data_IF_510449183488
#
_entry.id   IF_510449183488
#
_cell.length_a   1.000
_cell.length_b   1.000
_cell.length_c   1.000
_cell.angle_alpha   90.00
_cell.angle_beta   90.00
_cell.angle_gamma   90.00
#
_symmetry.space_group_name_H-M   'P 1'
#
loop_
_entity.id
_entity.type
_entity.pdbx_description
1 polymer ?
#
# COMPACT_ATOMS: atom_id res chain seq x y z
N UNK A 1 26.84 65.79 -0.84
CA UNK A 1 25.94 66.56 -0.49
C UNK A 1 24.66 65.71 -0.11
N UNK A 2 24.54 66.50 0.78
CA UNK A 2 23.24 67.87 1.23
C UNK A 2 21.76 66.57 1.30
N UNK A 3 21.38 66.32 2.49
CA UNK A 3 20.68 66.79 4.05
C UNK A 3 19.15 67.16 3.72
N UNK A 4 18.92 66.51 4.67
CA UNK A 4 17.71 67.00 5.48
C UNK A 4 16.25 67.24 5.34
N UNK A 5 14.98 67.22 6.05
CA UNK A 5 15.36 67.49 7.35
C UNK A 5 13.03 66.85 7.64
N UNK A 6 13.27 66.52 9.17
CA UNK A 6 12.33 66.97 10.02
C UNK A 6 10.47 66.69 9.82
N UNK A 7 9.97 66.74 10.94
CA UNK A 7 8.81 67.31 11.67
C UNK A 7 8.30 66.58 12.29
N UNK A 8 8.03 65.99 13.26
CA UNK A 8 7.55 66.64 14.60
C UNK A 8 5.75 67.19 14.71
N UNK A 9 5.38 66.36 15.41
CA UNK A 9 4.96 66.79 16.48
C UNK A 9 3.42 66.26 16.75
N UNK A 10 2.68 65.95 17.82
CA UNK A 10 2.57 66.03 19.54
C UNK A 10 1.18 65.60 19.94
N UNK A 11 1.68 64.58 21.48
CA UNK A 11 0.68 64.79 22.63
C UNK A 11 -1.02 65.49 22.45
N UNK A 12 -1.76 64.59 23.02
CA UNK A 12 -2.15 65.18 24.70
C UNK A 12 -2.94 64.09 25.27
N UNK A 13 -2.75 63.95 26.46
CA UNK A 13 -2.76 63.77 27.69
C UNK A 13 -4.24 63.09 28.04
N UNK A 14 -4.47 62.82 29.14
CA UNK A 14 -5.29 63.26 30.49
C UNK A 14 -5.64 62.01 30.85
N UNK A 15 -5.37 60.95 31.85
CA UNK A 15 -5.56 61.27 33.54
C UNK A 15 -6.93 60.69 34.04
N UNK A 16 -6.67 59.86 34.93
CA UNK A 16 -8.05 59.73 35.94
C UNK A 16 -7.69 58.50 36.93
N UNK A 17 -6.59 58.11 37.78
CA UNK A 17 -6.45 57.96 38.72
C UNK A 17 -7.53 56.77 39.42
N UNK A 18 -7.42 55.81 40.23
CA UNK A 18 -7.49 55.15 41.48
C UNK A 18 -7.63 53.95 41.55
N UNK A 19 -7.49 52.96 42.74
CA UNK A 19 -6.57 52.41 43.50
C UNK A 19 -6.84 51.24 43.81
N UNK A 20 -5.35 50.83 44.45
CA UNK A 20 -4.95 49.81 45.37
C UNK A 20 -5.96 48.57 45.72
N UNK A 21 -5.47 47.32 45.78
CA UNK A 21 -5.47 46.63 46.61
C UNK A 21 -5.32 45.17 46.52
N UNK A 22 -3.84 44.07 47.24
CA UNK A 22 -4.45 42.90 47.74
C UNK A 22 -3.68 41.41 46.75
N UNK A 23 -2.24 41.22 47.20
CA UNK A 23 -1.47 40.78 46.34
C UNK A 23 -2.06 39.12 46.72
N UNK A 24 -1.54 38.29 45.91
CA UNK A 24 -1.45 36.24 46.18
C UNK A 24 -1.00 36.29 45.09
N UNK A 25 0.58 35.74 45.31
CA UNK A 25 1.25 34.95 44.04
C UNK A 25 0.48 33.24 43.89
N UNK A 26 0.05 33.10 43.02
CA UNK A 26 -0.21 31.54 42.47
C UNK A 26 0.92 30.73 41.95
N UNK A 27 1.26 29.70 42.09
CA UNK A 27 2.27 29.42 41.66
C UNK A 27 2.12 28.81 40.33
N UNK A 28 3.19 29.04 39.06
CA UNK A 28 3.11 28.15 37.89
C UNK A 28 2.60 26.77 37.51
N UNK A 29 1.63 26.60 37.05
CA UNK A 29 1.04 25.95 37.12
C UNK A 29 2.25 24.88 35.56
N UNK A 30 2.78 23.89 35.47
CA UNK A 30 2.74 23.66 34.25
C UNK A 30 1.88 23.17 33.41
N UNK A 31 1.56 23.61 32.02
CA UNK A 31 0.59 23.00 31.10
C UNK A 31 1.53 22.03 29.93
N UNK A 32 1.02 20.69 30.73
CA UNK A 32 1.58 19.91 29.91
C UNK A 32 0.45 19.77 28.64
N UNK A 33 0.91 20.13 27.32
CA UNK A 33 0.20 20.59 26.26
C UNK A 33 -0.39 19.05 25.94
N UNK A 34 -1.40 18.58 26.34
CA UNK A 34 -2.69 17.71 25.43
C UNK A 34 -2.27 17.98 24.35
N UNK A 35 -1.79 17.11 23.72
CA UNK A 35 -1.94 17.15 22.17
C UNK A 35 -3.20 15.83 22.26
N UNK A 36 -4.09 16.90 21.71
CA UNK A 36 -5.32 16.08 21.20
C UNK A 36 -5.18 15.31 20.22
N UNK A 37 -5.42 13.84 20.85
CA UNK A 37 -5.39 12.25 19.77
C UNK A 37 -6.40 12.38 18.74
N UNK A 38 -7.22 13.48 18.68
CA UNK A 38 -8.36 13.69 17.67
C UNK A 38 -7.81 13.85 16.40
N UNK A 39 -6.51 14.34 16.27
CA UNK A 39 -5.90 14.99 14.93
C UNK A 39 -5.11 13.58 14.11
N UNK A 40 -5.06 12.28 14.65
CA UNK A 40 -4.08 11.00 14.11
C UNK A 40 -4.96 10.44 13.58
N UNK A 41 -6.74 10.48 13.60
CA UNK A 41 -7.27 9.47 12.60
C UNK A 41 -7.75 9.95 11.03
N UNK A 42 -7.53 11.44 10.84
CA UNK A 42 -7.11 11.64 9.59
C UNK A 42 -6.13 11.84 8.60
N UNK A 43 -5.24 11.24 9.10
CA UNK A 43 -3.54 12.19 8.74
C UNK A 43 -3.32 10.68 8.31
N UNK A 44 -3.29 9.49 8.29
CA UNK A 44 -3.00 8.07 7.82
C UNK A 44 -3.75 8.01 6.32
N UNK A 45 -4.54 8.42 6.03
CA UNK A 45 -5.19 8.43 4.93
C UNK A 45 -4.71 9.60 4.15
N UNK A 46 -3.93 10.67 4.37
CA UNK A 46 -3.41 12.02 3.75
C UNK A 46 -2.02 11.24 3.67
N UNK A 47 -1.12 10.65 4.21
CA UNK A 47 0.35 10.71 4.14
C UNK A 47 0.27 9.83 2.49
N UNK A 48 -0.39 8.60 2.25
CA UNK A 48 0.00 8.02 1.57
C UNK A 48 -0.91 8.66 0.13
N UNK A 49 -2.16 9.17 0.23
CA UNK A 49 -2.62 9.43 -0.93
C UNK A 49 -2.48 10.95 -1.35
N UNK A 50 -1.71 12.29 -0.48
CA UNK A 50 -1.82 13.86 -0.75
C UNK A 50 -0.42 14.06 -1.71
N UNK A 51 0.80 13.24 -1.69
CA UNK A 51 1.82 13.43 -2.31
C UNK A 51 1.51 12.93 -4.13
N UNK A 52 0.29 12.11 -4.00
CA UNK A 52 0.76 11.52 -5.93
C UNK A 52 -1.08 11.81 -5.70
N UNK A 53 -1.83 12.18 -5.13
CA UNK A 53 -3.12 12.57 -5.70
C UNK A 53 -3.26 14.09 -6.12
N UNK A 54 -2.33 14.94 -5.48
CA UNK A 54 -2.14 16.46 -6.18
C UNK A 54 -1.26 16.69 -7.83
N UNK A 55 -1.38 16.01 -8.01
CA UNK A 55 -0.72 15.54 -9.59
C UNK A 55 -1.57 15.02 -10.30
N UNK A 56 -3.02 14.43 -9.86
CA UNK A 56 -3.89 13.94 -10.57
C UNK A 56 -5.31 14.67 -10.28
N UNK A 57 -5.30 15.33 -9.63
CA UNK A 57 -6.60 16.53 -9.28
C UNK A 57 -7.11 16.96 -10.63
N UNK A 58 -6.22 16.86 -11.67
CA UNK A 58 -7.01 16.91 -13.18
C UNK A 58 -7.17 15.61 -13.99
N UNK A 59 -7.47 14.88 -13.47
CA UNK A 59 -7.80 14.03 -14.09
C UNK A 59 -9.08 12.78 -13.61
N UNK A 60 -10.00 13.67 -12.63
CA UNK A 60 -11.46 12.96 -12.27
C UNK A 60 -12.21 13.38 -13.29
N UNK A 61 -12.26 14.80 -13.93
CA UNK A 61 -13.35 15.10 -15.40
C UNK A 61 -12.68 14.18 -16.73
N UNK A 62 -12.12 13.22 -16.51
CA UNK A 62 -12.29 12.68 -18.03
C UNK A 62 -13.31 11.79 -18.28
N UNK A 63 -14.28 12.02 -18.66
CA UNK A 63 -15.52 11.93 -19.87
C UNK A 63 -15.16 10.09 -19.71
N UNK A 64 -16.32 9.45 -18.99
CA UNK A 64 -16.52 8.15 -19.02
C UNK A 64 -16.56 7.75 -20.74
N UNK A 65 -15.50 7.20 -21.19
CA UNK A 65 -15.53 6.93 -22.83
C UNK A 65 -15.86 5.54 -22.85
N UNK A 66 -17.41 5.41 -23.53
CA UNK A 66 -18.16 4.45 -23.55
C UNK A 66 -17.09 2.86 -23.60
N UNK A 67 -17.79 1.65 -22.86
CA UNK A 67 -17.30 0.50 -23.01
C UNK A 67 -16.08 0.26 -24.68
N UNK A 68 -17.16 0.63 -25.31
CA UNK A 68 -16.50 0.13 -26.68
C UNK A 68 -15.42 0.54 -27.14
N UNK A 69 -14.84 2.48 -26.46
CA UNK A 69 -13.78 2.99 -27.14
C UNK A 69 -12.85 2.39 -26.37
N UNK A 70 -13.02 1.71 -24.68
CA UNK A 70 -11.83 1.42 -24.23
C UNK A 70 -11.51 0.52 -25.14
N UNK A 71 -11.98 -0.34 -25.70
CA UNK A 71 -11.73 -1.57 -26.42
C UNK A 71 -11.07 -1.75 -27.69
N UNK A 72 -11.45 -0.38 -28.13
CA UNK A 72 -11.22 -0.12 -29.29
C UNK A 72 -9.41 0.62 -29.07
N UNK A 73 -9.61 1.16 -28.32
CA UNK A 73 -8.12 1.53 -27.45
C UNK A 73 -7.13 0.57 -27.47
N UNK A 74 -7.45 -0.29 -26.36
CA UNK A 74 -6.82 -1.78 -26.34
C UNK A 74 -6.61 -2.12 -27.31
N UNK A 75 -7.22 -2.67 -28.34
CA UNK A 75 -6.49 -3.17 -29.82
C UNK A 75 -6.07 -2.72 -30.42
N UNK A 76 -5.84 -1.24 -30.68
CA UNK A 76 -4.87 -0.06 -31.63
C UNK A 76 -3.59 -0.54 -30.73
N UNK A 77 -3.15 -0.26 -29.01
CA UNK A 77 -2.25 -0.05 -28.10
C UNK A 77 -1.79 -1.63 -28.44
N UNK A 78 -2.02 -2.59 -28.62
CA UNK A 78 -2.16 -4.16 -29.05
C UNK A 78 -1.05 -4.16 -29.93
N UNK A 79 -1.80 -3.75 -30.96
CA UNK A 79 -1.18 -3.61 -32.24
C UNK A 79 0.53 -3.03 -32.37
N UNK A 80 0.53 -1.26 -32.21
CA UNK A 80 1.51 -1.08 -31.39
C UNK A 80 2.81 -1.17 -30.63
N UNK A 81 2.15 -2.15 -29.78
CA UNK A 81 3.39 -2.73 -28.89
C UNK A 81 3.98 -3.57 -29.35
N UNK A 82 3.91 -4.37 -30.89
CA UNK A 82 4.39 -5.11 -31.86
C UNK A 82 5.36 -4.73 -33.10
N UNK A 83 5.63 -2.83 -33.14
CA UNK A 83 6.18 -2.03 -33.44
C UNK A 83 7.41 -2.00 -33.71
N UNK A 84 8.49 -1.76 -34.84
CA UNK A 84 9.64 -2.55 -34.71
C UNK A 84 10.17 -1.14 -33.99
N UNK A 85 9.83 -0.03 -34.32
CA UNK A 85 10.41 1.35 -33.37
C UNK A 85 10.02 1.05 -31.88
N UNK A 86 10.94 1.52 -31.47
CA UNK A 86 11.32 1.29 -29.67
C UNK A 86 10.37 2.41 -28.83
N UNK A 87 10.65 3.59 -29.53
CA UNK A 87 9.34 4.97 -29.13
C UNK A 87 8.17 4.38 -29.00
N UNK A 88 7.39 4.07 -30.07
CA UNK A 88 6.22 3.55 -30.23
C UNK A 88 5.83 2.80 -29.85
N UNK A 89 6.22 1.52 -29.19
CA UNK A 89 6.34 0.30 -28.95
C UNK A 89 5.95 0.28 -27.02
N UNK A 90 6.88 1.37 -26.69
CA UNK A 90 7.33 1.64 -25.73
C UNK A 90 6.20 2.68 -25.06
N UNK A 91 5.85 3.70 -25.79
CA UNK A 91 4.21 4.07 -26.07
C UNK A 91 3.41 3.45 -25.50
N UNK A 92 2.95 2.50 -26.86
CA UNK A 92 2.13 1.22 -26.62
C UNK A 92 1.62 0.97 -25.28
N UNK A 93 2.94 0.02 -24.99
CA UNK A 93 2.54 -0.68 -23.80
C UNK A 93 2.45 0.34 -22.58
N UNK A 94 3.01 1.05 -22.28
CA UNK A 94 2.32 2.00 -21.59
C UNK A 94 1.24 2.56 -21.12
N UNK A 95 0.44 2.85 -22.33
CA UNK A 95 -1.26 2.96 -22.85
C UNK A 95 -1.47 1.79 -22.55
N UNK A 96 -1.71 0.55 -22.48
CA UNK A 96 -1.57 -0.80 -22.27
C UNK A 96 -1.84 -0.65 -20.69
N UNK A 97 -0.87 -0.67 -20.03
CA UNK A 97 -0.41 -0.67 -18.40
C UNK A 97 -1.67 -0.11 -17.46
N UNK A 98 -1.41 1.63 -18.43
CA UNK A 98 -2.10 2.89 -17.92
C UNK A 98 -3.76 2.99 -17.81
N UNK A 99 -4.10 2.13 -19.29
CA UNK A 99 -5.91 1.58 -19.50
C UNK A 99 -5.93 0.87 -18.21
N UNK A 100 -5.33 0.05 -18.41
CA UNK A 100 -5.71 -1.40 -17.45
C UNK A 100 -5.91 -0.93 -15.78
N UNK A 101 -4.55 -0.64 -15.54
CA UNK A 101 -4.47 -0.13 -14.32
C UNK A 101 -5.68 1.29 -14.07
N UNK A 102 -6.27 1.62 -14.89
CA UNK A 102 -7.45 2.73 -14.60
C UNK A 102 -9.09 2.26 -14.72
N UNK A 103 -8.96 1.42 -15.64
CA UNK A 103 -10.16 0.89 -15.90
C UNK A 103 -10.31 -0.61 -15.86
N UNK A 104 -11.47 -1.35 -15.63
CA UNK A 104 -11.52 -2.59 -14.64
C UNK A 104 -12.59 -3.24 -16.02
N UNK A 105 -11.92 -3.75 -16.88
CA UNK A 105 -12.46 -4.68 -18.33
C UNK A 105 -13.01 -6.52 -17.95
N UNK A 106 -12.48 -6.72 -16.96
CA UNK A 106 -13.29 -8.54 -15.78
C UNK A 106 -13.20 -8.90 -17.25
N UNK A 107 -14.12 -9.56 -17.28
CA UNK A 107 -14.58 -11.24 -17.96
C UNK A 107 -14.28 -10.43 -20.01
N UNK A 108 -14.52 -9.14 -20.39
CA UNK A 108 -13.95 -8.73 -21.85
C UNK A 108 -12.62 -8.99 -21.96
N UNK A 109 -12.04 -8.66 -21.12
CA UNK A 109 -10.57 -8.66 -21.08
C UNK A 109 -10.09 -10.31 -20.93
N UNK A 110 -10.65 -10.94 -21.31
CA UNK A 110 -10.19 -12.86 -20.99
C UNK A 110 -10.16 -13.15 -22.55
N UNK A 111 -11.06 -13.07 -23.65
CA UNK A 111 -9.97 -13.43 -24.78
C UNK A 111 -8.91 -13.06 -25.60
N UNK A 112 -8.57 -11.17 -24.85
CA UNK A 112 -7.15 -10.98 -25.07
C UNK A 112 -6.07 -11.57 -24.21
N UNK A 113 -6.35 -12.00 -23.32
CA UNK A 113 -4.86 -12.61 -22.29
C UNK A 113 -4.32 -13.32 -22.69
N UNK A 114 -4.22 -14.03 -23.71
CA UNK A 114 -2.77 -14.74 -23.98
C UNK A 114 -1.68 -13.79 -25.15
N UNK A 115 -2.80 -12.84 -25.74
CA UNK A 115 -2.08 -11.86 -26.13
C UNK A 115 -1.14 -10.51 -25.63
N UNK A 116 -2.36 -10.52 -24.92
CA UNK A 116 -1.50 -9.31 -23.55
C UNK A 116 -0.24 -10.20 -22.77
N UNK A 117 -0.42 -11.36 -22.36
CA UNK A 117 0.60 -12.07 -21.83
C UNK A 117 1.77 -12.27 -22.33
N UNK A 118 2.12 -12.47 -23.68
CA UNK A 118 2.97 -12.65 -24.37
C UNK A 118 3.67 -11.57 -24.79
N UNK A 119 2.38 -10.37 -25.05
CA UNK A 119 3.30 -9.25 -25.38
C UNK A 119 4.36 -8.16 -24.24
N UNK A 120 3.25 -8.61 -22.45
CA UNK A 120 4.32 -8.46 -21.87
C UNK A 120 5.40 -9.18 -21.36
N UNK A 121 5.37 -10.69 -21.53
CA UNK A 121 6.58 -11.34 -21.67
C UNK A 121 7.68 -10.97 -22.54
N UNK A 122 7.77 -10.34 -23.90
CA UNK A 122 8.25 -10.02 -24.73
C UNK A 122 8.87 -8.50 -24.44
N UNK A 123 8.00 -7.77 -23.50
CA UNK A 123 9.00 -6.80 -23.18
C UNK A 123 9.79 -6.51 -22.27
N UNK A 124 9.58 -7.88 -21.23
CA UNK A 124 10.23 -8.07 -20.22
C UNK A 124 12.20 -8.59 -20.55
N UNK A 125 11.80 -9.21 -21.92
CA UNK A 125 13.04 -9.66 -22.44
C UNK A 125 14.07 -8.65 -22.82
N UNK A 126 13.49 -7.06 -23.05
CA UNK A 126 13.99 -6.22 -24.13
C UNK A 126 14.77 -4.81 -22.95
N UNK A 127 14.88 -3.62 -23.47
CA UNK A 127 15.23 -2.67 -22.68
C UNK A 127 14.55 -2.53 -21.07
N UNK A 128 15.29 -1.71 -20.74
CA UNK A 128 14.99 -1.66 -19.00
C UNK A 128 13.79 -1.10 -18.96
N UNK A 129 13.50 -0.20 -19.54
CA UNK A 129 12.18 0.70 -19.90
C UNK A 129 10.92 -0.45 -20.30
N UNK A 130 10.96 -1.29 -21.26
CA UNK A 130 10.07 -2.08 -21.36
C UNK A 130 9.89 -2.79 -20.49
N UNK A 131 10.92 -3.69 -19.86
CA UNK A 131 10.65 -4.68 -19.07
C UNK A 131 10.38 -3.90 -17.58
N UNK A 132 10.47 -2.81 -17.09
CA UNK A 132 9.33 -2.22 -16.50
C UNK A 132 7.89 -2.00 -16.75
N UNK A 133 8.15 -1.80 -17.74
CA UNK A 133 6.35 -1.77 -17.87
C UNK A 133 5.95 -3.07 -18.53
N UNK A 134 6.58 -3.97 -18.72
CA UNK A 134 6.56 -5.57 -19.49
C UNK A 134 6.11 -6.06 -17.71
N UNK A 135 6.57 -6.12 -16.64
CA UNK A 135 6.31 -6.52 -15.36
C UNK A 135 5.32 -6.12 -15.02
N UNK A 136 4.75 -4.89 -14.94
CA UNK A 136 3.70 -4.03 -14.51
C UNK A 136 2.26 -4.55 -15.13
N UNK A 137 2.28 -4.28 -16.64
CA UNK A 137 1.81 -4.67 -17.10
C UNK A 137 0.87 -6.25 -17.28
N UNK A 138 2.34 -7.52 -16.97
CA UNK A 138 1.84 -8.61 -16.35
C UNK A 138 0.82 -8.42 -15.11
N UNK A 139 1.59 -7.97 -14.13
CA UNK A 139 0.73 -7.74 -12.55
C UNK A 139 -0.48 -6.66 -12.86
N UNK A 140 -0.84 -5.92 -13.22
CA UNK A 140 -1.90 -5.50 -13.47
C UNK A 140 -2.89 -6.44 -14.43
N UNK A 141 -2.86 -7.16 -15.31
CA UNK A 141 -3.65 -8.32 -15.74
C UNK A 141 -4.03 -9.38 -14.78
N UNK A 142 -3.11 -10.00 -14.01
CA UNK A 142 -3.46 -10.48 -12.50
C UNK A 142 -3.95 -10.15 -12.09
N UNK A 143 -4.27 -9.07 -11.64
CA UNK A 143 -5.30 -7.86 -10.58
C UNK A 143 -6.60 -8.20 -11.44
N UNK A 144 -6.90 -7.83 -12.68
CA UNK A 144 -7.85 -7.87 -13.70
C UNK A 144 -8.65 -9.00 -13.61
N UNK A 145 -8.19 -10.09 -14.10
CA UNK A 145 -8.31 -11.47 -14.18
C UNK A 145 -7.95 -12.26 -13.63
N UNK A 146 -7.47 -12.26 -12.75
CA UNK A 146 -6.90 -13.72 -11.82
C UNK A 146 -6.39 -14.45 -12.00
N UNK A 147 -7.41 -16.06 -11.31
CA UNK A 147 -6.80 -17.12 -12.04
C UNK A 147 -6.97 -17.17 -13.45
N UNK A 148 -8.16 -16.81 -14.03
CA UNK A 148 -8.39 -16.48 -15.18
C UNK A 148 -6.51 -16.57 -16.35
N UNK A 149 -5.67 -16.38 -15.69
CA UNK A 149 -4.32 -15.54 -16.42
C UNK A 149 -3.49 -17.16 -16.11
N UNK A 150 -3.80 -18.09 -15.19
CA UNK A 150 -3.00 -18.85 -14.53
C UNK A 150 -1.91 -19.41 -15.63
N UNK A 151 -2.69 -20.17 -16.59
CA UNK A 151 -1.74 -20.91 -18.04
C UNK A 151 -0.64 -19.66 -18.51
N UNK A 152 -0.97 -18.36 -18.60
CA UNK A 152 0.00 -17.74 -19.37
C UNK A 152 0.94 -16.93 -18.26
N UNK A 153 0.82 -16.72 -16.90
CA UNK A 153 2.10 -16.53 -15.83
C UNK A 153 3.54 -17.27 -15.60
N UNK A 154 3.32 -18.61 -15.76
CA UNK A 154 4.66 -19.46 -15.50
C UNK A 154 6.12 -19.15 -15.75
N UNK A 155 5.76 -18.80 -17.47
CA UNK A 155 6.99 -18.52 -18.25
C UNK A 155 7.64 -16.95 -17.49
N UNK A 156 6.64 -16.50 -17.83
CA UNK A 156 7.32 -14.74 -17.26
C UNK A 156 7.42 -14.68 -15.50
N UNK A 157 7.18 -15.29 -15.09
CA UNK A 157 7.53 -15.64 -13.44
C UNK A 157 8.87 -15.63 -13.04
N UNK A 158 9.05 -17.10 -13.90
CA UNK A 158 10.62 -17.82 -14.33
C UNK A 158 11.31 -16.83 -14.98
N UNK A 159 10.77 -15.56 -15.61
CA UNK A 159 11.98 -14.79 -16.67
C UNK A 159 12.06 -13.92 -15.12
N UNK A 160 11.16 -13.06 -14.46
CA UNK A 160 11.21 -12.25 -13.39
C UNK A 160 12.06 -12.18 -12.57
N UNK A 161 11.97 -13.97 -12.28
CA UNK A 161 13.11 -14.19 -10.35
C UNK A 161 14.73 -14.07 -10.91
N UNK A 162 15.26 -14.26 -11.83
CA UNK A 162 16.33 -13.84 -12.30
C UNK A 162 17.26 -12.67 -12.32
N UNK A 163 16.05 -11.42 -12.98
CA UNK A 163 15.81 -10.32 -13.36
C UNK A 163 15.83 -9.64 -12.13
N UNK A 164 15.00 -9.80 -11.25
CA UNK A 164 14.73 -9.43 -9.85
C UNK A 164 16.48 -9.78 -9.03
N UNK A 165 16.65 -10.72 -9.30
CA UNK A 165 18.16 -11.02 -8.47
C UNK A 165 19.51 -10.67 -9.25
N UNK A 166 19.30 -10.09 -10.23
CA UNK A 166 20.82 -9.74 -11.03
C UNK A 166 20.90 -8.59 -10.68
N UNK A 167 22.49 -8.37 -9.94
CA UNK A 167 22.67 -7.21 -9.30
C UNK A 167 23.52 -6.01 -10.71
N UNK A 168 23.85 -6.73 -12.00
CA UNK A 168 23.90 -5.98 -12.80
C UNK A 168 23.09 -5.43 -13.37
N UNK A 169 21.27 -5.28 -13.17
CA UNK A 169 19.95 -4.53 -13.64
C UNK A 169 20.22 -3.38 -12.64
N UNK A 170 19.49 -2.43 -13.00
CA UNK A 170 19.11 -0.95 -12.93
C UNK A 170 18.22 -1.51 -11.39
N UNK A 171 18.44 -0.48 -10.49
CA UNK A 171 17.31 -0.66 -9.04
C UNK A 171 15.96 -0.88 -9.98
N UNK A 172 15.23 0.22 -10.53
CA UNK A 172 13.87 0.20 -10.58
C UNK A 172 13.74 -1.00 -11.46
N UNK A 173 14.56 -1.35 -12.42
CA UNK A 173 13.97 -3.14 -12.56
C UNK A 173 14.03 -4.04 -11.62
N UNK A 174 15.02 -4.21 -11.04
CA UNK A 174 14.80 -5.40 -9.72
C UNK A 174 13.94 -4.95 -8.83
N UNK A 175 13.05 -3.67 -8.43
CA UNK A 175 12.02 -3.65 -8.00
C UNK A 175 10.99 -3.63 -8.21
N UNK A 176 10.48 -3.51 -9.84
CA UNK A 176 9.66 -3.37 -10.35
C UNK A 176 9.04 -4.83 -10.68
N UNK A 177 10.24 -6.04 -10.95
CA UNK A 177 9.89 -7.33 -11.08
C UNK A 177 9.65 -7.93 -9.89
N UNK A 178 10.45 -7.48 -8.80
CA UNK A 178 9.62 -7.95 -7.29
C UNK A 178 8.08 -7.83 -6.94
N UNK A 179 7.63 -6.48 -6.83
CA UNK A 179 6.71 -6.16 -6.80
C UNK A 179 5.55 -6.79 -8.20
N UNK A 180 5.78 -7.13 -9.21
CA UNK A 180 5.53 -7.86 -10.11
C UNK A 180 5.54 -9.03 -10.25
N UNK A 181 6.24 -9.48 -9.56
CA UNK A 181 6.41 -10.84 -9.11
C UNK A 181 5.37 -11.24 -7.78
N UNK A 182 5.42 -10.18 -6.76
CA UNK A 182 4.79 -10.83 -5.43
C UNK A 182 3.21 -10.75 -6.06
N UNK A 183 2.79 -10.19 -6.94
CA UNK A 183 1.59 -9.71 -6.97
C UNK A 183 0.66 -10.77 -8.16
N UNK A 184 1.58 -10.97 -9.06
CA UNK A 184 1.21 -11.85 -10.01
C UNK A 184 1.12 -13.45 -9.66
N UNK A 185 2.37 -13.65 -8.87
CA UNK A 185 1.99 -15.08 -7.90
C UNK A 185 0.92 -15.10 -6.93
N UNK A 186 0.31 -13.82 -6.37
CA UNK A 186 -0.85 -14.00 -5.52
C UNK A 186 -1.95 -14.28 -6.57
N UNK A 187 -1.82 -13.44 -6.97
CA UNK A 187 -3.80 -13.23 -7.80
C UNK A 187 -4.05 -14.15 -8.84
N UNK A 188 -2.43 -14.64 -9.77
CA UNK A 188 -2.84 -15.46 -10.68
C UNK A 188 -1.79 -17.09 -10.37
N UNK A 189 -0.95 -17.48 -10.02
CA UNK A 189 -0.03 -18.05 -10.04
C UNK A 189 -0.84 -19.54 -9.10
N UNK A 190 -1.22 -20.53 -10.20
CA UNK A 190 -1.68 -21.80 -9.36
C UNK A 190 -0.58 -23.20 -9.53
N UNK A 191 0.38 -22.60 -10.07
CA UNK A 191 1.91 -23.63 -10.35
C UNK A 191 2.49 -23.75 -8.94
N UNK A 192 2.33 -24.94 -8.43
CA UNK A 192 3.11 -24.90 -6.92
C UNK A 192 4.28 -24.75 -7.19
N UNK A 193 5.01 -25.84 -7.84
CA UNK A 193 6.40 -25.34 -8.09
C UNK A 193 7.03 -23.77 -8.24
N UNK A 194 6.57 -23.76 -9.53
CA UNK A 194 6.48 -21.63 -9.90
C UNK A 194 6.45 -20.86 -8.69
N UNK A 195 5.85 -20.94 -8.17
CA UNK A 195 5.32 -20.30 -6.66
C UNK A 195 6.31 -20.40 -5.58
N UNK A 196 6.40 -21.68 -5.83
CA UNK A 196 7.59 -22.09 -4.54
C UNK A 196 8.90 -21.34 -4.97
N UNK A 197 9.26 -21.27 -6.25
CA UNK A 197 10.63 -20.72 -7.24
C UNK A 197 10.17 -19.30 -6.84
N UNK A 198 9.06 -18.19 -6.77
CA UNK A 198 9.03 -17.12 -6.99
C UNK A 198 9.51 -16.38 -5.11
N UNK A 199 8.70 -17.78 -4.53
CA UNK A 199 8.64 -17.41 -2.91
C UNK A 199 10.18 -17.10 -2.10
N UNK A 200 10.93 -18.26 -2.68
CA UNK A 200 12.49 -18.46 -2.38
C UNK A 200 13.12 -17.36 -2.84
N UNK A 201 12.87 -16.45 -4.28
CA UNK A 201 13.53 -15.76 -4.84
C UNK A 201 13.61 -14.89 -3.84
N UNK A 202 12.25 -14.41 -3.83
CA UNK A 202 11.65 -13.19 -2.75
C UNK A 202 12.41 -13.22 -1.74
N UNK A 203 12.16 -14.34 -0.76
CA UNK A 203 13.13 -14.52 0.16
C UNK A 203 14.44 -14.70 0.00
N UNK A 204 15.09 -14.80 -0.60
CA UNK A 204 16.69 -14.49 -0.80
C UNK A 204 17.04 -13.21 -1.10
N UNK A 205 16.61 -12.63 -2.21
CA UNK A 205 16.35 -11.07 -2.11
C UNK A 205 16.50 -10.29 -0.93
N UNK A 206 15.40 -10.16 -0.74
CA UNK A 206 15.26 -9.11 0.76
C UNK A 206 16.16 -9.83 2.28
N UNK A 207 16.37 -11.09 1.87
CA UNK A 207 17.31 -11.88 3.01
C UNK A 207 18.67 -11.55 2.71
N UNK A 208 18.85 -11.25 1.77
CA UNK A 208 20.26 -11.05 1.43
C UNK A 208 20.95 -9.74 2.16
N UNK A 209 20.10 -8.54 1.80
CA UNK A 209 20.30 -7.06 2.40
C UNK A 209 20.92 -7.04 4.05
N UNK A 210 22.00 -6.12 4.51
CA UNK A 210 22.99 -5.56 5.74
C UNK A 210 21.67 -4.51 5.92
N UNK A 211 21.52 -4.33 7.63
CA UNK A 211 21.23 -3.39 7.81
C UNK A 211 22.28 -1.98 7.36
N UNK A 212 21.67 -0.85 7.07
CA UNK A 212 22.57 0.44 6.62
C UNK A 212 22.66 0.42 4.60
N UNK A 213 22.17 -0.75 4.23
CA UNK A 213 21.78 -0.60 2.63
C UNK A 213 21.71 0.61 1.96
N UNK A 214 22.24 1.03 0.82
CA UNK A 214 21.56 2.04 0.22
C UNK A 214 20.13 1.70 -0.72
N UNK A 215 19.85 0.29 -1.19
CA UNK A 215 19.12 -0.15 -1.66
C UNK A 215 17.48 -0.81 -1.14
N UNK A 216 17.20 0.64 -0.58
CA UNK A 216 15.98 0.22 0.10
C UNK A 216 14.68 0.30 -0.72
N UNK A 217 14.69 0.75 -1.68
CA UNK A 217 13.54 0.38 -2.99
C UNK A 217 13.20 -1.12 -3.08
N UNK A 218 14.58 -1.44 -3.59
CA UNK A 218 14.37 -3.51 -4.05
C UNK A 218 14.14 -3.93 -2.53
N UNK A 219 14.87 -3.83 -1.27
CA UNK A 219 14.27 -4.11 0.02
C UNK A 219 12.80 -4.09 0.56
N UNK A 220 12.50 -2.78 0.11
CA UNK A 220 10.60 -2.49 0.80
C UNK A 220 9.96 -3.64 -0.51
N UNK A 221 10.44 -3.06 -1.70
CA UNK A 221 9.63 -3.89 -2.97
C UNK A 221 9.69 -6.04 -2.91
N UNK A 222 10.56 -5.90 -2.46
CA UNK A 222 11.02 -7.55 -2.51
C UNK A 222 10.32 -7.91 -0.73
N UNK A 223 10.58 -7.66 0.02
CA UNK A 223 9.71 -7.84 1.43
C UNK A 223 8.25 -8.07 1.50
N UNK A 224 8.04 -6.27 1.25
CA UNK A 224 6.51 -6.63 0.83
C UNK A 224 6.01 -7.58 -0.30
N UNK A 225 6.36 -8.03 -1.59
CA UNK A 225 6.08 -9.11 -2.29
C UNK A 225 6.11 -10.40 -1.56
N UNK A 226 7.22 -10.41 -1.27
CA UNK A 226 7.45 -12.06 -0.10
C UNK A 226 6.54 -11.94 1.12
N UNK A 227 5.43 -11.09 1.44
CA UNK A 227 4.88 -10.73 2.22
C UNK A 227 3.47 -11.49 1.88
N UNK A 228 3.46 -11.35 0.56
CA UNK A 228 2.03 -11.19 -0.08
C UNK A 228 2.09 -12.86 -0.52
N UNK A 229 2.89 -13.13 -0.81
CA UNK A 229 3.35 -14.93 -0.99
C UNK A 229 3.02 -15.69 0.51
N UNK A 230 3.45 -15.31 1.78
CA UNK A 230 3.54 -16.17 2.71
C UNK A 230 2.02 -16.22 3.02
N UNK A 231 1.04 -15.63 2.51
CA UNK A 231 -0.59 -15.80 3.06
C UNK A 231 -0.73 -17.00 2.02
N UNK A 232 -0.19 -17.68 1.15
CA UNK A 232 -0.40 -18.49 0.39
C UNK A 232 0.74 -19.77 0.60
N UNK A 233 1.49 -19.70 1.29
CA UNK A 233 2.75 -20.33 1.58
C UNK A 233 2.53 -21.77 2.45
N UNK A 234 2.79 -22.62 2.58
CA UNK A 234 2.81 -23.73 2.98
C UNK A 234 3.52 -24.36 3.97
N UNK A 235 3.62 -25.18 4.53
CA UNK A 235 4.20 -25.46 6.01
C UNK A 235 5.98 -24.86 6.17
N UNK A 236 6.23 -26.09 4.68
CA UNK A 236 7.67 -25.58 4.77
C UNK A 236 8.45 -24.33 4.11
N UNK A 237 7.71 -23.67 3.93
CA UNK A 237 7.52 -21.86 3.44
C UNK A 237 7.34 -21.19 4.56
N UNK A 238 6.76 -21.29 5.38
CA UNK A 238 6.42 -21.01 6.71
C UNK A 238 7.41 -21.06 7.71
N UNK A 239 7.79 -22.43 7.97
CA UNK A 239 8.85 -22.81 8.82
C UNK A 239 10.51 -21.80 8.25
N UNK A 240 10.41 -21.58 6.82
CA UNK A 240 11.77 -21.01 6.45
C UNK A 240 11.20 -19.61 7.00
N UNK A 241 9.88 -18.90 6.57
CA UNK A 241 9.60 -17.74 7.16
C UNK A 241 9.88 -17.10 8.51
N UNK A 242 9.59 -18.32 9.53
CA UNK A 242 10.16 -17.95 10.88
C UNK A 242 11.13 -18.08 11.63
N UNK A 243 12.17 -18.93 10.53
CA UNK A 243 13.92 -18.25 10.93
C UNK A 243 14.42 -17.43 10.38
N UNK A 244 13.83 -16.30 9.26
CA UNK A 244 13.96 -14.90 9.10
C UNK A 244 13.41 -14.08 9.77
N UNK A 245 12.75 -14.52 10.62
CA UNK A 245 12.16 -13.49 11.60
C UNK A 245 13.26 -12.91 12.46
N UNK A 246 14.32 -13.17 13.34
CA UNK A 246 15.83 -12.34 13.75
C UNK A 246 15.94 -11.18 12.75
N UNK A 247 16.01 -11.61 10.88
CA UNK A 247 16.41 -10.14 10.09
C UNK A 247 15.37 -9.20 10.31
N UNK A 248 14.45 -9.69 9.97
CA UNK A 248 13.34 -8.30 10.22
C UNK A 248 13.64 -7.48 11.89
N UNK A 249 13.51 -7.93 12.82
CA UNK A 249 14.29 -7.64 14.07
C UNK A 249 15.22 -6.78 13.33
N UNK A 250 16.19 -7.38 13.39
CA UNK A 250 17.47 -6.41 12.98
C UNK A 250 17.09 -5.16 11.95
N UNK A 251 16.81 -5.39 11.09
CA UNK A 251 15.74 -3.95 10.05
C UNK A 251 15.24 -3.08 11.01
N UNK A 252 14.27 -3.36 11.71
CA UNK A 252 13.55 -2.38 12.69
C UNK A 252 14.86 -1.69 13.69
N UNK A 253 15.39 -2.40 14.00
CA UNK A 253 16.23 -1.34 14.96
C UNK A 253 17.16 -0.77 14.34
N UNK A 254 17.23 -0.70 13.03
CA UNK A 254 18.12 -0.01 11.92
C UNK A 254 17.73 1.48 12.13
N UNK A 255 18.61 2.14 11.43
CA UNK A 255 18.46 3.62 10.69
C UNK A 255 17.44 4.05 9.94
N UNK A 256 17.07 3.10 9.37
CA UNK A 256 16.72 3.80 7.81
C UNK A 256 15.03 3.93 7.66
N UNK A 257 14.63 4.59 7.68
CA UNK A 257 12.37 4.61 8.28
C UNK A 257 11.69 4.08 7.29
N UNK A 258 12.33 3.92 6.13
CA UNK A 258 11.43 3.28 5.29
C UNK A 258 11.85 1.52 5.40
N UNK A 259 12.95 1.47 5.74
CA UNK A 259 13.26 -0.48 5.86
C UNK A 259 12.75 -1.15 7.07
N UNK A 260 13.17 0.29 8.12
CA UNK A 260 12.12 -0.14 9.58
C UNK A 260 11.10 -0.41 9.57
N UNK A 261 10.04 0.62 8.84
CA UNK A 261 8.67 0.30 8.65
C UNK A 261 8.62 -0.97 7.91
N UNK A 262 8.43 -1.21 6.88
CA UNK A 262 8.28 -2.34 6.23
C UNK A 262 9.16 -3.46 7.29
N UNK A 263 10.01 -3.56 7.41
CA UNK A 263 9.97 -5.02 8.74
C UNK A 263 9.20 -5.19 9.53
N UNK A 264 8.50 -3.87 10.12
CA UNK A 264 7.79 -4.03 11.28
C UNK A 264 6.52 -3.99 10.80
N UNK A 265 6.05 -3.88 9.88
CA UNK A 265 4.44 -4.07 9.38
C UNK A 265 4.68 -5.64 8.63
N UNK A 266 6.02 -6.20 8.43
CA UNK A 266 6.19 -7.22 8.20
C UNK A 266 6.33 -8.16 9.04
N UNK A 267 6.73 -7.78 10.44
CA UNK A 267 6.47 -8.61 11.46
C UNK A 267 5.32 -8.84 12.11
N UNK A 268 4.18 -7.72 12.34
CA UNK A 268 2.96 -7.59 12.54
C UNK A 268 2.02 -8.68 11.37
N UNK A 269 1.96 -8.96 10.19
CA UNK A 269 1.49 -9.54 9.12
C UNK A 269 2.25 -11.05 9.66
N UNK A 270 3.49 -11.14 9.99
CA UNK A 270 3.77 -12.75 10.32
C UNK A 270 3.45 -12.72 11.42
N UNK A 271 3.00 -12.26 12.52
CA UNK A 271 2.01 -12.91 13.76
C UNK A 271 0.61 -13.15 13.28
N UNK A 272 0.00 -12.73 11.97
CA UNK A 272 -1.55 -12.68 11.85
C UNK A 272 -1.55 -13.97 11.08
N UNK A 273 -0.23 -14.61 10.17
CA UNK A 273 -0.54 -15.55 9.37
C UNK A 273 -0.25 -16.89 10.41
N UNK A 274 0.75 -16.55 11.35
CA UNK A 274 0.85 -17.80 12.29
C UNK A 274 0.20 -17.71 13.31
N UNK A 275 -0.39 -16.76 13.61
CA UNK A 275 -1.76 -17.08 14.79
C UNK A 275 -2.49 -17.48 14.09
N UNK A 276 -3.37 -17.20 12.78
CA UNK A 276 -4.48 -17.98 12.15
C UNK A 276 -4.12 -19.18 12.22
N UNK A 277 -2.81 -19.41 12.02
CA UNK A 277 -2.91 -21.43 11.92
C UNK A 277 -2.06 -21.96 13.59
N UNK A 278 -1.89 -21.27 13.84
CA UNK A 278 -1.33 -21.71 15.61
C UNK A 278 -2.22 -20.64 16.35
N UNK A 279 -3.30 -20.86 17.28
CA UNK A 279 -3.86 -20.53 18.04
C UNK A 279 -2.98 -19.80 19.45
N UNK A 280 -2.86 -18.46 19.76
CA UNK A 280 -1.88 -17.80 20.58
C UNK A 280 0.20 -18.10 20.23
N UNK A 281 0.27 -18.19 18.71
CA UNK A 281 1.41 -18.06 18.68
C UNK A 281 2.26 -17.16 18.83
N UNK A 282 3.56 -17.33 19.40
CA UNK A 282 4.42 -16.15 19.90
C UNK A 282 6.18 -16.89 19.86
N UNK A 283 7.03 -15.40 19.10
CA UNK A 283 8.00 -15.76 19.16
C UNK A 283 8.70 -15.76 19.82
N UNK A 284 9.77 -16.44 20.17
CA UNK A 284 10.39 -16.97 21.81
C UNK A 284 11.26 -15.39 21.80
N UNK A 285 11.45 -14.42 20.83
CA UNK A 285 12.32 -13.33 21.43
C UNK A 285 10.90 -12.24 21.52
N UNK A 286 9.24 -12.77 21.87
CA UNK A 286 8.43 -11.70 21.45
C UNK A 286 8.80 -10.77 22.74
N UNK A 287 8.63 -10.94 23.77
CA UNK A 287 8.76 -9.51 24.86
C UNK A 287 10.14 -8.66 24.58
N UNK A 288 11.70 -9.19 23.89
CA UNK A 288 12.23 -8.41 23.37
C UNK A 288 11.82 -7.72 22.30
N UNK A 289 11.18 -8.24 21.50
CA UNK A 289 10.15 -7.21 19.84
C UNK A 289 9.78 -6.64 20.84
N UNK A 290 8.74 -6.91 21.92
CA UNK A 290 7.09 -5.94 22.44
C UNK A 290 8.07 -4.10 23.19
N UNK A 291 9.35 -4.48 23.34
CA UNK A 291 10.21 -3.30 24.16
C UNK A 291 10.47 -2.44 22.75
N UNK A 292 11.39 -3.38 21.81
CA UNK A 292 11.97 -2.10 20.53
C UNK A 292 10.62 -1.66 20.33
N UNK A 293 9.79 -2.21 20.09
CA UNK A 293 8.67 -1.72 19.26
C UNK A 293 7.96 -0.22 20.48
N UNK A 294 7.78 -0.57 21.38
CA UNK A 294 7.47 0.11 22.52
C UNK A 294 7.85 1.35 22.43
N UNK A 295 9.51 1.11 22.52
CA UNK A 295 10.15 2.42 22.57
C UNK A 295 10.00 3.07 21.49
N UNK A 296 10.04 2.48 20.00
CA UNK A 296 9.72 3.42 18.59
C UNK A 296 8.40 3.95 18.65
N UNK A 297 7.43 3.33 18.88
CA UNK A 297 6.54 3.98 19.11
C UNK A 297 6.23 5.03 20.15
N UNK A 298 6.90 5.35 21.10
CA UNK A 298 7.08 6.26 22.27
C UNK A 298 8.39 7.72 21.92
N UNK A 299 8.87 6.65 20.72
CA UNK A 299 10.62 7.84 20.28
C UNK A 299 10.37 9.19 19.52
N UNK A 300 11.12 10.24 20.37
CA UNK A 300 10.68 11.66 20.25
C UNK A 300 11.81 12.21 19.69
N UNK A 301 12.88 11.47 18.69
CA UNK A 301 14.27 11.94 18.27
C UNK A 301 14.09 12.74 17.79
N UNK A 302 15.31 14.11 18.00
CA UNK A 302 15.08 15.41 17.57
C UNK A 302 15.97 15.38 16.15
N UNK A 303 16.27 14.31 15.91
CA UNK A 303 16.72 14.47 14.60
C UNK A 303 16.21 13.91 13.20
N UNK A 304 14.96 13.65 13.29
CA UNK A 304 14.04 13.45 12.07
C UNK A 304 13.35 14.53 12.19
N UNK A 305 12.65 14.12 10.38
CA UNK A 305 11.56 15.70 10.39
C UNK A 305 10.32 15.12 11.06
N UNK A 306 9.79 16.44 11.36
CA UNK A 306 8.18 16.06 11.88
C UNK A 306 7.17 14.83 10.68
N UNK A 307 7.79 14.69 9.83
CA UNK A 307 6.68 14.07 9.11
C UNK A 307 6.99 12.87 8.88
N UNK A 308 8.66 12.07 9.40
CA UNK A 308 8.87 11.15 9.44
C UNK A 308 8.89 10.47 11.11
N UNK A 309 8.82 11.83 12.17
CA UNK A 309 8.76 11.01 13.18
C UNK A 309 6.72 10.57 13.75
N UNK A 310 5.94 11.30 12.31
CA UNK A 310 4.59 10.92 12.56
C UNK A 310 4.44 9.59 12.21
N UNK A 311 5.14 8.98 10.90
CA UNK A 311 4.74 7.80 10.11
C UNK A 311 5.34 6.88 11.12
N UNK A 312 6.86 6.92 11.46
CA UNK A 312 7.26 6.38 12.56
C UNK A 312 6.55 6.07 13.77
N UNK A 313 6.38 6.44 14.32
CA UNK A 313 5.48 6.66 15.58
C UNK A 313 3.81 5.77 15.57
N UNK A 314 3.04 6.10 14.08
CA UNK A 314 1.67 5.81 13.97
C UNK A 314 2.17 4.30 13.49
N UNK A 315 2.82 4.04 12.72
CA UNK A 315 2.98 2.59 12.28
C UNK A 315 3.54 1.86 13.69
N UNK A 316 4.31 2.20 14.46
CA UNK A 316 4.89 1.34 15.56
C UNK A 316 4.12 0.96 16.18
N UNK A 317 3.25 2.03 16.84
CA UNK A 317 1.91 1.87 17.55
C UNK A 317 0.53 0.81 17.84
N UNK A 318 0.75 0.88 16.06
CA UNK A 318 0.06 -0.27 15.29
C UNK A 318 0.24 -1.44 15.51
N UNK A 319 1.68 -1.58 15.42
CA UNK A 319 2.38 -2.93 15.01
C UNK A 319 2.26 -3.44 16.59
N UNK A 320 2.78 -2.65 17.58
CA UNK A 320 2.76 -2.82 19.15
C UNK A 320 1.55 -3.24 19.43
N UNK A 321 0.73 -2.82 19.46
CA UNK A 321 -0.47 -2.28 20.09
C UNK A 321 -1.49 -3.97 19.46
N UNK A 322 -0.92 -4.14 18.07
CA UNK A 322 -1.41 -5.50 17.20
C UNK A 322 -0.66 -6.84 18.25
N UNK A 323 0.99 -7.05 17.97
CA UNK A 323 1.73 -7.87 18.66
C UNK A 323 1.50 -8.22 20.13
N UNK A 324 1.18 -6.98 20.61
CA UNK A 324 0.99 -7.25 21.69
C UNK A 324 -0.59 -7.85 22.54
N UNK A 325 -0.83 -6.98 22.01
CA UNK A 325 -2.36 -6.96 22.31
C UNK A 325 -4.01 -7.55 21.72
N UNK A 326 -3.28 -8.07 20.54
CA UNK A 326 -3.96 -8.77 19.19
C UNK A 326 -4.63 -7.39 18.35
N UNK A 327 -4.62 -6.51 18.82
CA UNK A 327 -5.37 -5.54 17.96
C UNK A 327 -5.18 -5.34 16.65
N UNK A 328 -5.46 -5.56 15.63
CA UNK A 328 -5.45 -5.16 14.34
C UNK A 328 -5.33 -4.30 13.91
N UNK A 329 -4.73 -3.13 12.72
CA UNK A 329 -4.53 -2.07 12.35
C UNK A 329 -6.07 -2.05 11.96
N UNK A 330 -6.84 -0.57 11.94
CA UNK A 330 -7.70 -0.17 11.25
C UNK A 330 -8.21 1.31 11.15
N UNK A 331 -7.76 0.98 9.44
CA UNK A 331 -7.90 2.30 8.51
C UNK A 331 -9.00 2.43 7.57
N UNK A 332 -10.04 3.04 7.53
CA UNK A 332 -11.00 3.72 6.70
C UNK A 332 -10.63 4.44 5.82
N UNK A 333 -10.79 3.97 4.49
CA UNK A 333 -10.81 4.61 3.16
C UNK A 333 -11.66 5.16 2.45
N UNK A 334 -12.54 6.08 2.24
CA UNK A 334 -13.58 6.80 1.58
C UNK A 334 -13.30 6.40 0.42
N UNK A 335 -14.57 5.60 -0.15
CA UNK A 335 -15.03 5.53 -1.53
C UNK A 335 -16.25 6.24 -1.50
N UNK A 336 -16.60 7.23 -2.59
CA UNK A 336 -17.66 8.02 -2.75
C UNK A 336 -18.84 7.82 -1.64
N UNK A 337 -19.26 6.01 -1.87
CA UNK A 337 -20.36 6.10 -1.54
C UNK A 337 -20.57 4.74 -0.45
N UNK A 338 -18.95 4.49 0.07
CA UNK A 338 -19.01 3.24 0.58
C UNK A 338 -17.50 3.73 1.06
N UNK A 339 -17.45 3.06 1.95
CA UNK A 339 -15.90 2.89 2.73
C UNK A 339 -15.00 1.53 3.00
N UNK A 340 -14.15 1.51 2.82
CA UNK A 340 -13.25 0.19 2.42
C UNK A 340 -12.63 0.18 4.49
N UNK A 341 -12.56 -0.82 4.65
CA UNK A 341 -12.15 -1.21 6.10
C UNK A 341 -10.99 -1.96 5.86
N UNK A 342 -9.43 -1.32 6.26
CA UNK A 342 -8.62 -2.13 6.43
C UNK A 342 -8.39 -2.60 7.99
N UNK A 343 -8.87 -3.78 8.30
CA UNK A 343 -9.15 -3.81 9.43
C UNK A 343 -8.00 -5.69 10.16
N UNK A 344 -6.99 -5.30 8.84
CA UNK A 344 -6.01 -6.70 9.52
C UNK A 344 -4.86 -5.91 8.40
N UNK A 345 -3.52 -6.71 8.86
CA UNK A 345 -2.31 -6.92 8.07
C UNK A 345 -2.36 -7.07 6.96
N UNK A 346 -2.84 -8.18 6.37
CA UNK A 346 -3.41 -8.70 5.32
C UNK A 346 -4.19 -7.75 3.96
N UNK A 347 -5.13 -6.94 5.09
CA UNK A 347 -5.89 -6.45 3.82
C UNK A 347 -4.94 -4.62 3.80
N UNK A 348 -4.45 -4.73 4.51
CA UNK A 348 -3.29 -3.55 4.61
C UNK A 348 -2.10 -3.73 3.55
N UNK A 349 -1.68 -4.97 3.83
CA UNK A 349 -0.62 -4.84 2.62
C UNK A 349 -1.05 -5.31 1.45
N UNK A 350 -2.11 -6.27 1.34
CA UNK A 350 -2.59 -6.10 -0.26
C UNK A 350 -2.79 -4.87 -1.15
N UNK A 351 -3.64 -3.95 0.15
CA UNK A 351 -4.02 -2.43 -0.39
C UNK A 351 -2.57 -1.84 -0.88
N UNK A 352 -1.52 -1.88 0.25
CA UNK A 352 -0.04 -1.16 -0.20
C UNK A 352 -0.05 -1.39 -1.51
N UNK A 353 -0.16 -2.63 -1.64
CA UNK A 353 0.99 -3.51 -2.93
C UNK A 353 0.04 -2.73 -4.56
N UNK A 354 -1.07 -2.89 -4.21
CA UNK A 354 -1.79 -2.66 -5.19
C UNK A 354 -1.91 -1.29 -5.71
N UNK A 355 -1.76 -0.59 -4.16
CA UNK A 355 -1.72 1.45 -4.69
C UNK A 355 -0.51 1.45 -5.52
N UNK A 356 0.77 0.66 -4.71
CA UNK A 356 2.01 0.70 -5.56
C UNK A 356 1.94 0.60 -7.11
N UNK A 357 1.05 -0.52 -7.46
CA UNK A 357 0.95 -0.96 -9.03
C UNK A 357 0.25 0.06 -9.78
N UNK A 358 -1.47 0.21 -8.96
CA UNK A 358 -2.17 0.66 -9.96
C UNK A 358 -2.27 2.50 -9.37
N UNK A 359 -1.54 3.11 -8.85
CA UNK A 359 -1.30 4.03 -8.32
C UNK A 359 -2.70 4.86 -8.67
N UNK A 360 -2.55 6.27 -9.32
CA UNK A 360 -3.88 6.85 -9.34
C UNK A 360 -5.54 6.05 -9.96
N UNK A 361 -5.24 4.49 -10.13
CA UNK A 361 -6.35 3.47 -10.66
C UNK A 361 -6.84 2.92 -9.45
N UNK A 362 -6.06 3.20 -8.54
CA UNK A 362 -6.82 2.23 -7.65
C UNK A 362 -7.93 2.06 -6.69
N UNK A 363 -8.78 3.64 -6.83
CA UNK A 363 -10.01 3.98 -6.47
C UNK A 363 -10.99 3.19 -7.48
N UNK A 364 -10.49 3.47 -8.64
CA UNK A 364 -11.56 2.99 -9.60
C UNK A 364 -11.57 1.60 -10.06
N UNK A 365 -10.73 0.69 -9.72
CA UNK A 365 -10.71 -0.45 -9.56
C UNK A 365 -11.36 -1.03 -8.11
N UNK A 366 -11.31 -0.18 -7.14
CA UNK A 366 -11.84 -0.56 -5.97
C UNK A 366 -13.53 -0.68 -6.13
N UNK A 367 -13.77 0.42 -7.16
CA UNK A 367 -15.25 0.39 -7.47
C UNK A 367 -16.14 -0.21 -7.97
N UNK A 368 -15.47 -0.75 -9.20
CA UNK A 368 -15.72 -2.11 -10.77
C UNK A 368 -14.53 -3.27 -10.17
N UNK A 369 -13.70 -3.54 -10.12
CA UNK A 369 -12.86 -4.87 -9.98
C UNK A 369 -13.78 -5.64 -9.28
N UNK A 370 -14.37 -6.55 -9.47
CA UNK A 370 -14.78 -7.68 -8.96
C UNK A 370 -14.29 -8.98 -8.10
N UNK A 371 -12.80 -8.98 -8.26
CA UNK A 371 -11.80 -9.67 -8.00
C UNK A 371 -11.39 -9.15 -6.49
N UNK A 372 -11.02 -7.34 -6.78
CA UNK A 372 -10.71 -6.72 -5.02
C UNK A 372 -11.69 -6.74 -4.44
N UNK A 373 -13.02 -5.98 -5.23
CA UNK A 373 -14.17 -6.14 -4.34
C UNK A 373 -14.88 -7.09 -3.41
N UNK A 374 -14.45 -8.74 -4.06
CA UNK A 374 -14.45 -9.89 -3.79
C UNK A 374 -13.61 -9.43 -2.41
N UNK A 375 -12.12 -9.69 -2.60
CA UNK A 375 -11.02 -9.68 -1.39
C UNK A 375 -11.53 -8.86 -0.66
N UNK A 376 -11.93 -7.36 -0.23
CA UNK A 376 -11.60 -6.82 0.32
C UNK A 376 -13.36 -6.29 0.89
N UNK A 377 -13.83 -7.56 0.92
CA UNK A 377 -15.36 -7.76 1.08
C UNK A 377 -16.36 -6.08 0.66
N UNK A 378 -16.38 -5.80 0.21
CA UNK A 378 -17.25 -4.43 -0.28
C UNK A 378 -18.47 -4.87 -1.06
N UNK A 379 -18.42 -6.72 -1.71
CA UNK A 379 -19.96 -6.65 -2.38
C UNK A 379 -19.46 -6.48 -3.46
N UNK A 380 -21.09 -6.76 -4.29
CA UNK A 380 -21.47 -5.89 -5.58
C UNK A 380 -20.89 -4.51 -5.75
N UNK A 381 -20.82 -3.81 -6.88
CA UNK A 381 -20.45 -2.56 -7.42
C UNK A 381 -21.99 -1.53 -6.74
N UNK A 382 -21.79 -0.32 -6.16
CA UNK A 382 -22.74 0.68 -5.89
C UNK A 382 -23.12 0.90 -7.12
N UNK A 383 -24.38 0.89 -7.49
CA UNK A 383 -24.56 1.30 -9.14
C UNK A 383 -24.86 2.92 -8.69
N UNK A 384 -24.09 3.69 -9.44
CA UNK A 384 -24.26 5.22 -9.79
C UNK A 384 -25.71 5.72 -10.08
N UNK A 385 -26.41 5.26 -9.20
CA UNK A 385 -28.20 6.12 -9.16
C UNK A 385 -28.01 7.47 -9.12
N UNK A 386 -28.53 8.25 -10.35
CA UNK A 386 -28.31 9.88 -9.92
C UNK A 386 -28.76 10.39 -9.16
N UNK A 387 -30.07 9.87 -8.18
CA UNK A 387 -30.62 10.41 -7.05
C UNK A 387 -29.20 10.54 -6.30
N UNK A 388 -29.25 12.22 -6.07
CA UNK A 388 -28.90 12.88 -4.88
C UNK A 388 -29.45 12.14 -3.46
N UNK A 389 -28.78 10.82 -2.91
CA UNK A 389 -29.65 9.97 -1.83
C UNK A 389 -29.62 11.01 -0.51
N UNK A 390 -30.11 10.97 0.40
CA UNK A 390 -30.39 11.52 1.42
C UNK A 390 -29.05 11.03 2.62
N UNK A 391 -28.69 11.98 3.29
CA UNK A 391 -27.64 11.09 4.60
C UNK A 391 -27.72 9.75 5.47
N UNK A 392 -28.96 10.15 5.55
CA UNK A 392 -29.78 9.32 6.31
C UNK A 392 -29.65 7.66 5.22
N UNK A 393 -30.45 7.98 3.94
CA UNK A 393 -30.27 6.69 3.07
C UNK A 393 -28.78 5.89 3.29
N UNK A 394 -28.03 6.88 2.91
CA UNK A 394 -26.36 6.23 2.83
C UNK A 394 -25.85 5.88 4.29
N UNK A 395 -26.22 6.29 5.25
CA UNK A 395 -26.56 5.55 6.77
C UNK A 395 -26.82 4.38 6.52
N UNK A 396 -27.93 4.33 6.47
CA UNK A 396 -28.82 2.76 6.06
C UNK A 396 -27.97 1.56 5.69
N UNK A 397 -27.80 2.12 4.01
CA UNK A 397 -27.15 1.45 3.67
C UNK A 397 -25.82 1.18 3.88
N UNK A 398 -24.97 1.43 4.36
CA UNK A 398 -23.57 1.81 5.06
C UNK A 398 -23.71 0.53 6.17
N UNK A 399 -24.45 0.63 6.96
CA UNK A 399 -25.21 -0.01 8.14
C UNK A 399 -25.55 -0.92 7.46
N UNK A 400 -26.21 -1.34 6.47
CA UNK A 400 -26.22 -2.91 6.14
C UNK A 400 -25.22 -3.85 5.37
N UNK A 401 -24.43 -2.82 4.76
CA UNK A 401 -22.93 -3.20 4.47
C UNK A 401 -22.20 -4.22 5.53
N UNK A 402 -22.01 -3.03 6.28
CA UNK A 402 -21.34 -3.34 7.80
C UNK A 402 -21.99 -4.76 8.45
N UNK A 403 -23.36 -4.91 8.46
CA UNK A 403 -24.17 -5.75 9.09
C UNK A 403 -23.81 -7.22 8.47
N UNK A 404 -23.97 -7.52 7.32
CA UNK A 404 -23.70 -8.45 6.65
C UNK A 404 -22.35 -8.80 6.13
N UNK A 405 -21.14 -7.68 6.30
CA UNK A 405 -19.31 -7.95 6.54
C UNK A 405 -19.72 -9.08 8.06
N UNK A 406 -19.88 -8.46 8.84
CA UNK A 406 -19.54 -9.41 10.61
C UNK A 406 -20.34 -10.32 10.43
N UNK A 407 -21.60 -10.41 10.12
CA UNK A 407 -21.97 -11.45 9.60
C UNK A 407 -21.54 -12.95 8.53
N UNK A 408 -20.86 -12.61 8.03
CA UNK A 408 -19.89 -13.21 7.04
C UNK A 408 -18.80 -13.43 7.83
N UNK A 409 -17.97 -12.52 7.87
CA UNK A 409 -16.63 -13.26 9.57
C UNK A 409 -17.14 -13.81 10.30
N UNK A 410 -17.96 -13.78 11.05
CA UNK A 410 -18.58 -14.94 12.03
C UNK A 410 -18.88 -16.06 11.60
N UNK A 411 -19.74 -16.27 10.55
CA UNK A 411 -19.12 -17.42 9.89
C UNK A 411 -17.85 -18.01 9.54
N UNK A 412 -17.40 -17.12 8.72
CA UNK A 412 -16.07 -17.43 8.77
C UNK A 412 -14.93 -18.36 9.76
N UNK A 413 -15.47 -16.94 10.96
CA UNK A 413 -14.85 -17.94 12.61
C UNK A 413 -15.50 -19.17 12.93
N UNK A 414 -17.00 -19.00 12.72
CA UNK A 414 -17.40 -20.14 13.54
C UNK A 414 -16.95 -21.60 12.72
N UNK A 415 -16.60 -21.54 11.08
CA UNK A 415 -16.12 -22.57 10.45
C UNK A 415 -14.57 -22.92 10.95
N UNK A 416 -13.85 -21.85 11.34
CA UNK A 416 -12.13 -22.26 11.43
C UNK A 416 -12.12 -23.05 13.15
N UNK A 417 -13.57 -23.10 13.87
CA UNK A 417 -13.94 -23.38 15.53
C UNK A 417 -14.09 -24.72 15.73
N UNK A 418 -14.30 -25.67 14.35
CA UNK A 418 -15.21 -26.54 14.07
C UNK A 418 -13.47 -27.67 13.70
#
# INVERSE_FOLDING_TARGET
SNEMAKGRNKNKDRDGSTSAVGGASRPKSNRQTDYDDSDCESISTHITLDDDMRSVQGADDVEEVSGSGIIDSLCEHMDNATHKNISIRLAALRHLYLLLASNYLGSDLIKYKATLADLATKAIKKTDEECIVGSQLLAVLAVQIGEELSSEVPDALLLLCPIMTDSSRILGVRSSAALSIGITAYFACETEDVFGGCFKALSDTWGAFKVGTQYTSLFCASLGAWCLALEKADNQQLTAAIALQPRLVAFVEGNQLEMRVSAGEALAFLYEVLGERRSSFRFPNHDHLANILGDLASESSKSKTKKDKRVQKMTFRQVYSFITEGEAPSLTIKLDKENLELDSCTYKLVYDQLTELLRGGMRRQLKKNELLRDFFDLGAPVEQTDERMNKANRMAIQNSINKMRDQQRSKLRDKRSC
#
